data_IF_892160451646
#
_entry.id   IF_892160451646
#
_cell.length_a   1.000
_cell.length_b   1.000
_cell.length_c   1.000
_cell.angle_alpha   90.00
_cell.angle_beta   90.00
_cell.angle_gamma   90.00
#
_symmetry.space_group_name_H-M   'P 1'
#
loop_
_entity.id
_entity.type
_entity.pdbx_description
1 polymer ?
#
# COMPACT_ATOMS: atom_id res chain seq x y z
N UNK A 1 -1.47 -20.75 5.37
CA UNK A 1 -0.86 -20.52 4.29
C UNK A 1 0.87 -19.96 4.68
N UNK A 2 1.41 -20.25 4.16
CA UNK A 2 2.84 -19.79 4.06
C UNK A 2 2.95 -18.54 4.10
N UNK A 3 4.00 -17.74 4.61
CA UNK A 3 5.01 -16.12 4.19
C UNK A 3 4.78 -16.21 2.80
N UNK A 4 5.25 -16.75 2.24
CA UNK A 4 5.98 -16.72 0.86
C UNK A 4 4.37 -16.53 0.08
N UNK A 5 3.96 -17.77 -0.03
CA UNK A 5 2.96 -17.90 -0.46
C UNK A 5 1.34 -16.64 -0.33
N UNK A 6 1.43 -15.89 0.73
CA UNK A 6 0.73 -15.24 1.22
C UNK A 6 1.35 -13.82 0.10
N UNK A 7 2.35 -13.26 0.10
CA UNK A 7 3.33 -12.39 -0.66
C UNK A 7 2.77 -12.65 -1.93
N UNK A 8 2.83 -13.62 -2.67
CA UNK A 8 2.22 -13.61 -4.10
C UNK A 8 0.88 -13.35 -3.88
N UNK A 9 -0.15 -14.10 -3.30
CA UNK A 9 -1.16 -13.62 -3.18
C UNK A 9 -1.91 -12.03 -3.15
N UNK A 10 -0.74 -11.55 -2.32
CA UNK A 10 -0.87 -9.87 -2.16
C UNK A 10 -0.27 -9.40 -3.53
N UNK A 11 0.55 -10.03 -4.11
CA UNK A 11 1.24 -8.94 -5.45
C UNK A 11 -0.08 -9.40 -6.56
N UNK A 12 -0.53 -10.51 -6.79
CA UNK A 12 -1.87 -11.01 -7.82
C UNK A 12 -2.84 -10.33 -7.27
N UNK A 13 -3.37 -9.68 -5.97
CA UNK A 13 -4.23 -8.64 -6.07
C UNK A 13 -3.95 -7.02 -6.32
N UNK A 14 -2.63 -6.98 -6.60
CA UNK A 14 -2.12 -5.57 -7.19
C UNK A 14 -1.62 -5.61 -8.57
N UNK A 15 -1.46 -6.96 -9.07
CA UNK A 15 -0.88 -6.28 -10.15
C UNK A 15 -2.12 -6.09 -11.47
N UNK A 16 -1.03 -5.10 -12.09
CA UNK A 16 -1.93 -4.62 -13.36
C UNK A 16 -0.67 -4.97 -14.29
N UNK A 17 -1.62 -5.69 -15.02
CA UNK A 17 -1.01 -6.17 -16.68
C UNK A 17 0.72 -6.45 -16.74
N UNK A 18 0.99 -7.15 -15.65
CA UNK A 18 2.07 -7.77 -15.20
C UNK A 18 3.40 -6.64 -14.58
N UNK A 19 2.64 -5.67 -14.13
CA UNK A 19 3.94 -4.71 -13.97
C UNK A 19 4.84 -5.37 -12.74
N UNK A 20 3.97 -6.52 -11.66
CA UNK A 20 4.72 -7.06 -11.00
C UNK A 20 5.98 -7.33 -10.74
N UNK A 21 6.33 -8.15 -12.10
CA UNK A 21 7.75 -8.90 -12.70
C UNK A 21 8.32 -7.31 -12.61
N UNK A 22 8.39 -6.37 -12.89
CA UNK A 22 9.42 -5.40 -12.79
C UNK A 22 9.49 -4.39 -11.42
N UNK A 23 8.87 -5.29 -10.83
CA UNK A 23 8.82 -4.20 -9.36
C UNK A 23 8.75 -5.34 -8.06
N UNK A 24 9.53 -6.52 -8.77
CA UNK A 24 9.31 -7.78 -6.85
C UNK A 24 10.01 -7.13 -5.79
N UNK A 25 11.54 -6.79 -6.23
CA UNK A 25 12.74 -6.40 -5.22
C UNK A 25 11.98 -5.30 -4.38
N UNK A 26 10.92 -4.22 -4.99
CA UNK A 26 10.98 -3.41 -4.16
C UNK A 26 9.36 -4.14 -3.09
N UNK A 27 8.56 -4.49 -4.02
CA UNK A 27 7.25 -4.67 -3.31
C UNK A 27 7.74 -6.34 -2.36
N UNK A 28 8.59 -7.15 -2.30
CA UNK A 28 9.65 -7.63 -1.14
C UNK A 28 10.07 -7.10 0.11
N UNK A 29 10.88 -5.79 -0.14
CA UNK A 29 11.23 -4.78 0.79
C UNK A 29 10.12 -4.14 1.38
N UNK A 30 9.21 -3.84 0.61
CA UNK A 30 7.90 -3.35 1.28
C UNK A 30 7.28 -4.23 2.44
N UNK A 31 7.27 -5.58 1.96
CA UNK A 31 6.42 -6.58 2.64
C UNK A 31 7.92 -7.04 4.24
N UNK A 32 9.20 -6.88 3.33
CA UNK A 32 10.11 -7.17 4.81
C UNK A 32 9.89 -5.96 5.98
N UNK A 33 9.53 -4.59 5.56
CA UNK A 33 9.42 -3.71 6.09
C UNK A 33 8.44 -3.74 7.17
N UNK A 34 8.48 -3.51 8.40
CA UNK A 34 7.79 -3.29 9.76
C UNK A 34 7.13 -1.83 9.96
N UNK A 35 5.53 -1.64 9.47
CA UNK A 35 4.81 -0.69 9.59
C UNK A 35 4.82 -0.64 11.13
N UNK A 36 6.04 0.59 11.89
CA UNK A 36 5.59 1.03 13.44
C UNK A 36 4.48 2.07 13.23
N UNK A 37 3.87 2.08 14.18
CA UNK A 37 2.56 3.19 14.05
C UNK A 37 3.00 4.09 15.18
N UNK A 38 2.37 5.18 14.51
CA UNK A 38 2.97 6.71 15.63
C UNK A 38 1.57 7.34 15.82
N UNK A 39 0.60 6.89 15.56
CA UNK A 39 -0.77 7.33 15.60
C UNK A 39 -1.69 6.52 16.03
N UNK A 40 -2.52 6.93 16.71
CA UNK A 40 -4.30 5.95 17.25
C UNK A 40 -5.01 5.45 16.17
N UNK A 41 -4.52 6.53 14.42
CA UNK A 41 -5.14 5.74 13.18
C UNK A 41 -4.64 4.54 12.66
N UNK A 42 -3.09 4.65 12.98
CA UNK A 42 -2.01 3.57 12.61
C UNK A 42 -2.61 2.18 13.51
N UNK A 43 -3.09 2.56 14.59
CA UNK A 43 -3.73 0.92 15.14
C UNK A 43 -4.95 0.45 14.56
N UNK A 44 -6.15 1.50 14.09
CA UNK A 44 -7.10 0.97 12.77
C UNK A 44 -6.83 0.37 12.30
N UNK A 45 -5.75 0.60 11.08
CA UNK A 45 -5.19 0.39 9.83
C UNK A 45 -4.19 -1.39 10.57
N UNK A 46 -3.59 -1.56 11.34
CA UNK A 46 -3.18 -2.54 11.72
C UNK A 46 -4.53 -3.87 11.94
N UNK A 47 -5.19 -3.19 12.16
CA UNK A 47 -6.90 -3.37 12.54
C UNK A 47 -7.55 -4.25 11.40
N UNK A 48 -7.44 -3.19 10.22
CA UNK A 48 -7.72 -3.23 9.00
C UNK A 48 -7.37 -4.43 8.44
N UNK A 49 -5.67 -4.30 8.72
CA UNK A 49 -5.32 -5.48 8.15
C UNK A 49 -5.34 -6.98 8.51
N UNK A 50 -5.58 -7.17 10.21
CA UNK A 50 -5.38 -8.62 10.94
C UNK A 50 -6.80 -8.93 9.62
N UNK A 51 -8.03 -7.93 10.29
CA UNK A 51 -9.69 -8.59 9.64
C UNK A 51 -10.11 -8.36 8.27
N UNK A 52 -9.14 -7.50 7.54
CA UNK A 52 -9.91 -7.30 6.58
C UNK A 52 -8.65 -8.34 5.19
N UNK A 53 -7.45 -7.90 5.41
CA UNK A 53 -6.12 -8.97 4.11
C UNK A 53 -5.96 -10.09 4.81
N UNK A 54 -5.15 -10.46 6.29
CA UNK A 54 -4.67 -11.47 6.54
C UNK A 54 -5.85 -12.81 6.76
N UNK A 55 -7.31 -12.32 7.41
CA UNK A 55 -8.41 -12.93 7.58
C UNK A 55 -8.73 -13.30 6.06
N UNK A 56 -8.77 -12.50 4.79
CA UNK A 56 -9.41 -12.99 3.48
C UNK A 56 -8.74 -14.18 3.08
N UNK A 57 -7.24 -13.79 3.40
CA UNK A 57 -6.37 -14.72 2.28
C UNK A 57 -5.86 -15.91 3.46
N UNK A 58 -6.88 -16.05 4.47
CA UNK A 58 -6.18 -17.31 5.75
C UNK A 58 -4.44 -16.97 5.97
N UNK A 59 -4.11 -16.02 5.80
CA UNK A 59 -2.97 -15.85 6.64
C UNK A 59 -2.77 -15.68 8.50
N UNK A 60 -2.19 -16.22 9.17
CA UNK A 60 -2.42 -16.56 10.63
C UNK A 60 -0.89 -16.44 11.51
N UNK A 61 0.13 -15.61 10.33
CA UNK A 61 1.36 -15.38 10.13
C UNK A 61 1.70 -14.42 11.97
N UNK A 62 2.75 -14.89 13.26
CA UNK A 62 2.16 -13.91 14.13
C UNK A 62 3.50 -13.03 13.88
N UNK A 63 4.13 -12.43 12.47
CA UNK A 63 4.74 -11.10 12.09
C UNK A 63 3.93 -10.25 12.67
N UNK A 64 4.99 -8.96 12.61
CA UNK A 64 4.38 -7.76 12.58
C UNK A 64 3.80 -7.84 11.26
N UNK A 65 2.73 -6.74 11.72
CA UNK A 65 2.35 -5.52 10.52
C UNK A 65 3.35 -5.08 9.18
N UNK A 66 3.53 -5.25 8.15
CA UNK A 66 4.78 -5.01 7.26
C UNK A 66 3.71 -3.28 6.41
N UNK A 67 4.71 -2.63 5.96
CA UNK A 67 4.40 -1.49 5.03
C UNK A 67 3.22 -2.00 3.50
N UNK A 68 3.93 -2.96 3.00
CA UNK A 68 2.97 -3.70 2.08
C UNK A 68 1.65 -4.05 1.81
N UNK A 69 1.60 -4.74 3.12
CA UNK A 69 0.05 -4.85 3.99
C UNK A 69 -0.76 -3.78 4.06
N UNK A 70 -0.36 -2.81 5.03
CA UNK A 70 -0.95 -1.05 4.87
C UNK A 70 -1.37 -1.04 4.22
N UNK A 71 -0.81 -0.89 2.90
CA UNK A 71 -1.27 0.04 1.74
C UNK A 71 -1.91 -1.07 0.64
N UNK A 72 -2.05 -2.12 0.61
CA UNK A 72 -2.33 -3.07 -0.24
C UNK A 72 -3.88 -2.58 0.68
N UNK A 73 -4.41 -2.86 1.53
CA UNK A 73 -5.22 -2.92 2.83
C UNK A 73 -6.00 -1.18 3.11
N UNK A 74 -5.21 -0.24 2.70
CA UNK A 74 -6.01 0.74 2.18
C UNK A 74 -6.71 0.93 0.77
N UNK A 75 -5.57 0.31 -0.21
CA UNK A 75 -6.22 0.31 -1.38
C UNK A 75 -7.47 -0.77 -1.56
N UNK A 76 -7.82 -1.78 -1.07
CA UNK A 76 -8.65 -2.64 -1.26
C UNK A 76 -9.58 -1.63 -0.55
N UNK A 77 -9.77 -0.80 0.90
CA UNK A 77 -10.78 0.20 1.22
C UNK A 77 -11.25 1.33 0.66
N UNK A 78 -10.44 2.08 -0.23
CA UNK A 78 -10.51 2.87 -0.77
C UNK A 78 -11.62 2.21 -2.13
N UNK A 79 -10.98 1.05 -2.63
CA UNK A 79 -11.91 0.46 -4.12
C UNK A 79 -13.24 -0.23 -3.58
N UNK A 80 -13.67 -0.79 -2.02
CA UNK A 80 -15.20 -1.20 -1.58
C UNK A 80 -15.27 -0.28 -0.86
N UNK A 81 -15.11 0.08 -0.25
CA UNK A 81 -15.48 1.20 1.25
C UNK A 81 -16.20 2.93 0.28
N UNK A 82 -15.29 2.98 -0.50
CA UNK A 82 -15.58 4.69 -1.07
C UNK A 82 -16.02 4.85 -2.30
N UNK A 83 -15.76 4.48 -3.09
CA UNK A 83 -15.74 4.02 -4.58
C UNK A 83 -16.75 3.37 -5.33
N UNK A 84 -16.87 2.17 -4.66
CA UNK A 84 -17.40 0.98 -5.06
C UNK A 84 -17.24 0.37 -6.86
N UNK A 85 -16.36 -0.52 -6.00
CA UNK A 85 -16.10 -1.73 -7.43
C UNK A 85 -14.91 -1.36 -8.29
N UNK A 86 -13.99 -0.59 -7.95
CA UNK A 86 -13.05 -0.80 -8.54
C UNK A 86 -11.77 -1.71 -8.26
N UNK A 87 -11.05 -1.50 -9.14
CA UNK A 87 -9.74 -2.64 -8.66
C UNK A 87 -8.69 -2.17 -7.98
N UNK A 88 -8.11 -2.57 -6.68
CA UNK A 88 -7.35 -2.49 -5.69
C UNK A 88 -5.85 -1.97 -6.67
N UNK A 89 -5.77 -2.43 -7.64
CA UNK A 89 -4.54 -2.59 -8.25
C UNK A 89 -4.34 -1.28 -9.31
N UNK A 90 -5.15 -0.57 -9.81
CA UNK A 90 -5.28 1.03 -9.96
C UNK A 90 -4.88 2.02 -8.85
N UNK A 91 -5.35 1.45 -7.59
CA UNK A 91 -4.81 2.45 -6.25
C UNK A 91 -3.30 2.16 -5.66
N UNK A 92 -3.21 1.16 -6.06
CA UNK A 92 -1.87 0.77 -5.47
C UNK A 92 -0.86 1.38 -6.43
N UNK A 93 -0.73 1.58 -7.64
CA UNK A 93 -0.60 1.67 -8.76
C UNK A 93 0.04 3.39 -8.74
N UNK A 94 -1.38 4.29 -8.25
CA UNK A 94 -1.45 5.13 -8.12
C UNK A 94 -0.05 5.68 -7.25
N UNK A 95 -0.82 5.01 -5.86
CA UNK A 95 0.01 5.84 -4.83
C UNK A 95 1.05 5.13 -5.22
N UNK A 96 1.80 4.29 -5.88
CA UNK A 96 3.15 3.89 -5.73
C UNK A 96 4.30 5.15 -6.91
N UNK A 97 3.25 5.23 -7.62
CA UNK A 97 3.53 6.37 -8.22
C UNK A 97 4.03 7.97 -7.57
N UNK A 98 2.81 8.08 -6.99
CA UNK A 98 3.02 9.68 -6.16
C UNK A 98 4.24 9.88 -5.10
N UNK A 99 4.66 8.87 -4.70
CA UNK A 99 6.33 8.26 -3.61
C UNK A 99 7.20 8.00 -4.58
N UNK A 100 6.81 8.52 -5.79
CA UNK A 100 8.55 8.24 -6.64
C UNK A 100 9.28 6.82 -6.76
N UNK A 101 7.98 5.95 -6.21
CA UNK A 101 8.62 4.40 -6.17
C UNK A 101 8.80 3.96 -8.08
N UNK A 102 7.83 4.27 -8.75
CA UNK A 102 8.23 3.95 -10.17
C UNK A 102 9.42 3.82 -10.85
N UNK A 103 10.27 4.91 -10.12
CA UNK A 103 12.12 4.96 -10.78
C UNK A 103 12.79 3.67 -9.64
N UNK A 104 11.90 3.12 -9.02
CA UNK A 104 12.78 1.82 -8.47
C UNK A 104 12.37 0.24 -9.01
N UNK A 105 12.14 0.09 -10.12
CA UNK A 105 12.06 -0.95 -11.08
C UNK A 105 13.26 -2.20 -10.26
N UNK A 106 13.06 -3.04 -10.73
CA UNK A 106 14.12 -4.06 -10.25
C UNK A 106 15.26 -3.69 -10.71
N UNK A 107 15.90 -3.32 -11.73
CA UNK A 107 16.95 -2.77 -12.47
C UNK A 107 17.53 -1.71 -11.78
N UNK A 108 17.11 -0.52 -11.41
CA UNK A 108 16.84 0.56 -10.54
C UNK A 108 17.05 0.05 -9.42
N UNK A 109 16.29 -0.73 -8.61
CA UNK A 109 15.79 -0.68 -7.36
C UNK A 109 17.47 -0.67 -6.22
N UNK A 110 17.25 0.48 -5.09
CA UNK A 110 19.02 0.90 -4.39
C UNK A 110 18.01 1.07 -2.75
N UNK A 111 18.46 -0.18 -1.73
CA UNK A 111 17.91 -0.06 -0.61
C UNK A 111 18.03 1.52 -0.23
N UNK A 112 19.19 2.01 -0.33
CA UNK A 112 19.64 3.36 -0.16
C UNK A 112 18.15 4.47 -0.25
N UNK A 113 17.75 4.70 -1.82
CA UNK A 113 16.77 5.22 -2.21
C UNK A 113 15.46 4.99 -1.90
N UNK A 114 15.37 3.29 -1.83
CA UNK A 114 14.25 2.94 -1.21
C UNK A 114 13.55 3.41 0.60
N UNK A 115 14.94 3.11 1.54
CA UNK A 115 14.94 3.82 2.99
C UNK A 115 14.70 5.02 2.88
N UNK A 116 14.88 6.30 1.72
CA UNK A 116 14.44 7.34 1.65
C UNK A 116 13.33 7.60 1.43
N UNK A 117 12.49 7.07 0.72
CA UNK A 117 11.14 7.00 0.38
C UNK A 117 10.07 6.55 1.43
N UNK A 118 10.93 5.43 2.01
CA UNK A 118 10.24 4.80 2.99
C UNK A 118 10.16 5.87 4.24
N UNK A 119 11.20 6.57 4.32
CA UNK A 119 10.92 7.69 5.81
C UNK A 119 10.50 9.00 5.72
N UNK A 120 10.36 8.99 4.02
CA UNK A 120 9.37 10.66 3.58
C UNK A 120 8.20 10.14 4.00
N UNK A 121 7.62 8.68 3.42
CA UNK A 121 6.40 8.23 3.14
C UNK A 121 5.94 8.49 4.94
N UNK A 122 6.78 7.56 5.95
CA UNK A 122 6.42 7.43 7.55
C UNK A 122 6.01 8.53 7.86
N UNK A 123 6.64 9.85 7.33
CA UNK A 123 6.78 11.52 8.11
C UNK A 123 5.28 11.69 7.43
N UNK A 124 4.96 11.94 6.59
CA UNK A 124 3.86 12.03 5.88
C UNK A 124 2.66 11.45 6.36
N UNK A 125 2.61 9.98 6.82
CA UNK A 125 1.64 10.19 8.12
C UNK A 125 1.75 10.87 9.53
N UNK A 126 3.01 11.17 9.79
CA UNK A 126 2.86 12.18 10.96
C UNK A 126 2.66 13.27 11.13
N UNK A 127 2.92 13.95 10.12
CA UNK A 127 2.76 15.53 9.83
C UNK A 127 1.29 15.51 9.56
N UNK A 128 0.28 15.20 9.22
CA UNK A 128 -1.11 15.74 8.51
C UNK A 128 -1.89 15.02 9.07
N UNK A 129 -3.08 15.45 10.31
CA UNK A 129 -4.40 15.22 10.22
C UNK A 129 -5.30 15.97 9.59
N UNK A 130 -4.57 16.91 8.64
CA UNK A 130 -4.90 18.01 7.37
C UNK A 130 -5.01 17.43 6.08
N UNK A 131 -3.49 16.94 5.93
CA UNK A 131 -3.33 16.74 4.72
C UNK A 131 -4.03 15.49 3.92
N UNK A 132 -3.67 14.18 5.17
CA UNK A 132 -4.62 13.42 4.64
C UNK A 132 -5.78 13.40 4.14
N UNK A 133 -6.36 13.83 4.48
CA UNK A 133 -7.62 14.95 4.33
C UNK A 133 -7.42 15.63 2.43
N UNK A 134 -6.17 15.72 2.70
CA UNK A 134 -5.50 16.49 1.64
C UNK A 134 -5.18 15.41 0.12
N UNK A 135 -4.90 14.33 0.41
CA UNK A 135 -4.71 13.06 -0.34
C UNK A 135 -5.98 12.65 -0.43
N UNK A 136 -6.45 11.97 0.37
CA UNK A 136 -8.01 11.28 0.09
C UNK A 136 -8.91 12.61 -0.54
N UNK A 137 -8.96 14.42 -0.26
CA UNK A 137 -8.97 15.41 -1.57
C UNK A 137 -8.83 15.74 -2.90
N UNK A 138 -7.22 15.24 -2.69
CA UNK A 138 -6.88 15.54 -3.88
C UNK A 138 -7.30 14.10 -4.86
N UNK A 139 -7.58 12.90 -4.11
CA UNK A 139 -8.47 11.95 -4.89
C UNK A 139 -9.71 12.58 -5.30
N UNK A 140 -10.58 12.91 -4.29
CA UNK A 140 -11.83 13.28 -4.18
C UNK A 140 -12.40 14.22 -5.15
N UNK A 141 -11.17 15.15 -5.34
CA UNK A 141 -11.08 15.94 -6.72
C UNK A 141 -10.61 15.74 -7.73
N UNK A 142 -9.56 14.66 -8.19
CA UNK A 142 -9.19 14.07 -8.96
C UNK A 142 -10.54 13.06 -9.80
N UNK A 143 -11.61 12.19 -9.19
CA UNK A 143 -12.57 12.14 -9.29
C UNK A 143 -13.52 12.62 -9.51
N UNK A 144 -14.07 14.22 -8.95
CA UNK A 144 -14.82 15.34 -9.14
C UNK A 144 -14.29 15.82 -11.08
N UNK A 145 -12.82 15.94 -11.45
CA UNK A 145 -12.52 16.19 -12.44
C UNK A 145 -12.64 15.36 -13.65
N UNK A 146 -12.93 13.94 -12.92
CA UNK A 146 -12.57 13.08 -13.94
C UNK A 146 -14.04 12.06 -14.43
N UNK A 147 -14.94 12.44 -13.61
CA UNK A 147 -16.24 11.97 -14.17
C UNK A 147 -17.30 13.23 -13.87
N UNK A 148 -17.42 13.47 -15.58
CA UNK A 148 -18.57 14.24 -16.27
C UNK A 148 -19.26 13.69 -17.48
#
# INVERSE_FOLDING_TARGET
MNRDEYLENLRELIDDSGRISEYYLVTTELFNTEFIPKTEMDKSRIEDVYTKLREYFGYDGDEDVSIFEVIITLCLRTAHDIIGDEDPSHWFWLYFENWGMDKLDDENFNVVDFDYLIDRYCRMFKCNRSKNIDIYRAMLLYLSDNFV
#
